data_IF_760802744027
#
_entry.id   IF_760802744027
#
_cell.length_a   1.000
_cell.length_b   1.000
_cell.length_c   1.000
_cell.angle_alpha   90.00
_cell.angle_beta   90.00
_cell.angle_gamma   90.00
#
_symmetry.space_group_name_H-M   'P 1'
#
loop_
_entity.id
_entity.type
_entity.pdbx_description
1 polymer ?
#
# COMPACT_ATOMS: atom_id res chain seq x y z
N UNK A 1 -1.06 -5.27 24.19
CA UNK A 1 -2.03 -5.17 24.29
C UNK A 1 -2.62 -4.19 23.32
N UNK A 2 -3.31 -4.34 22.36
CA UNK A 2 -4.03 -3.71 21.17
C UNK A 2 -5.51 -3.83 21.05
N UNK A 3 -6.43 -3.49 20.37
CA UNK A 3 -7.46 -3.88 19.60
C UNK A 3 -7.64 -3.60 18.57
N UNK A 4 -7.55 -4.80 17.88
CA UNK A 4 -8.03 -5.02 16.15
C UNK A 4 -8.97 -4.14 15.48
N UNK A 5 -8.64 -3.61 14.32
CA UNK A 5 -9.22 -2.85 14.15
C UNK A 5 -10.61 -3.19 13.17
N UNK A 6 -10.34 -4.42 12.54
CA UNK A 6 -10.88 -5.24 11.96
C UNK A 6 -11.81 -5.95 12.67
N UNK A 7 -11.40 -6.73 13.59
CA UNK A 7 -12.48 -7.61 14.67
C UNK A 7 -12.85 -6.78 15.19
N UNK A 8 -12.16 -5.75 16.29
CA UNK A 8 -12.61 -4.81 17.65
C UNK A 8 -12.42 -5.82 18.83
N UNK A 9 -11.61 -6.82 18.57
CA UNK A 9 -11.14 -7.58 19.81
C UNK A 9 -9.98 -6.94 20.21
N UNK A 10 -10.08 -6.84 21.30
CA UNK A 10 -8.44 -6.45 22.26
C UNK A 10 -7.88 -7.79 22.21
N UNK A 11 -6.58 -8.05 21.87
CA UNK A 11 -5.92 -9.25 21.80
C UNK A 11 -4.21 -9.18 22.68
N UNK A 12 -4.39 -9.91 23.44
CA UNK A 12 -3.31 -10.38 24.81
C UNK A 12 -2.55 -9.78 24.52
N UNK A 13 -1.30 -10.18 25.83
CA UNK A 13 0.21 -8.86 25.63
C UNK A 13 0.83 -10.10 24.72
N UNK A 14 1.83 -9.86 24.31
CA UNK A 14 2.78 -10.31 23.33
C UNK A 14 2.06 -11.14 21.77
N UNK A 15 0.46 -10.90 21.14
CA UNK A 15 0.35 -11.28 20.03
C UNK A 15 1.10 -10.47 18.90
N UNK A 16 1.55 -10.47 18.22
CA UNK A 16 1.74 -9.83 16.98
C UNK A 16 0.63 -8.52 16.28
N UNK A 17 0.81 -7.37 16.17
CA UNK A 17 0.14 -6.73 15.86
C UNK A 17 0.44 -6.19 14.24
N UNK A 18 -0.27 -6.53 13.12
CA UNK A 18 -0.14 -6.54 11.64
C UNK A 18 -0.52 -5.61 11.05
N UNK A 19 -0.11 -4.18 10.29
CA UNK A 19 -0.61 -3.20 9.58
C UNK A 19 -1.14 -3.99 8.01
N UNK A 20 -2.11 -3.74 7.86
CA UNK A 20 -2.91 -4.03 6.74
C UNK A 20 -3.31 -3.13 5.97
N UNK A 21 -3.15 -2.55 4.63
CA UNK A 21 -3.67 -1.84 3.64
C UNK A 21 -5.31 -1.55 3.04
N UNK A 22 -6.24 -1.24 3.63
CA UNK A 22 -7.48 -1.18 3.84
C UNK A 22 -8.43 -0.72 2.35
N UNK A 23 -7.27 0.46 2.28
CA UNK A 23 -7.74 1.76 0.82
C UNK A 23 -6.32 2.12 0.26
N UNK A 24 -6.18 2.01 -0.97
CA UNK A 24 -5.23 2.57 -1.78
C UNK A 24 -5.55 3.60 -2.71
N UNK A 25 -4.96 4.48 -3.13
CA UNK A 25 -5.02 5.53 -3.79
C UNK A 25 -4.13 5.92 -5.09
N UNK A 26 -4.83 6.64 -5.93
CA UNK A 26 -3.60 6.67 -7.30
C UNK A 26 -2.73 7.35 -6.74
N UNK A 27 -1.95 7.76 -6.97
CA UNK A 27 -1.15 8.84 -7.12
C UNK A 27 0.14 9.26 -7.90
N UNK A 28 0.06 10.48 -8.72
CA UNK A 28 1.38 11.24 -9.19
C UNK A 28 2.27 11.80 -8.71
N UNK A 29 3.71 11.52 -8.86
CA UNK A 29 4.92 11.83 -8.62
C UNK A 29 5.49 12.38 -9.73
N UNK A 30 5.62 13.72 -9.12
CA UNK A 30 6.71 14.75 -9.97
C UNK A 30 7.83 14.28 -10.55
N UNK A 31 8.67 14.95 -11.50
CA UNK A 31 10.14 14.12 -11.62
C UNK A 31 11.23 15.34 -10.15
N UNK A 32 11.52 15.18 -9.86
CA UNK A 32 12.94 15.20 -8.52
C UNK A 32 14.41 15.24 -8.92
N UNK A 33 14.93 16.49 -9.18
CA UNK A 33 16.51 16.55 -9.74
C UNK A 33 17.09 16.11 -7.96
N UNK A 34 18.63 15.48 -9.10
CA UNK A 34 19.04 15.03 -7.63
C UNK A 34 18.84 14.11 -6.52
N UNK A 35 17.90 13.57 -6.71
CA UNK A 35 16.71 12.96 -5.83
C UNK A 35 17.69 11.61 -5.41
N UNK A 36 18.29 10.81 -6.29
CA UNK A 36 18.97 9.60 -6.14
C UNK A 36 20.83 9.58 -6.00
N UNK A 37 21.54 9.09 -5.07
CA UNK A 37 22.53 9.51 -4.79
C UNK A 37 22.94 8.36 -4.65
N UNK A 38 24.17 7.89 -5.55
CA UNK A 38 25.05 6.34 -5.43
C UNK A 38 26.24 6.67 -5.47
N UNK A 39 26.91 5.47 -5.12
CA UNK A 39 28.13 5.50 -4.60
C UNK A 39 29.11 4.71 -6.30
N UNK A 40 29.57 5.17 -7.07
CA UNK A 40 30.24 4.72 -8.28
C UNK A 40 32.00 4.64 -7.80
N UNK A 41 32.00 3.55 -7.52
CA UNK A 41 33.64 3.60 -7.32
C UNK A 41 34.11 4.06 -5.67
N UNK A 42 35.14 5.61 -5.88
CA UNK A 42 35.61 6.03 -5.04
C UNK A 42 34.57 7.84 -4.92
N UNK A 43 33.74 8.00 -6.07
CA UNK A 43 33.03 8.86 -6.04
C UNK A 43 31.68 8.88 -6.14
N UNK A 44 30.76 10.18 -5.33
CA UNK A 44 29.28 10.10 -5.22
C UNK A 44 29.03 10.42 -6.99
N UNK A 45 27.91 9.94 -7.52
CA UNK A 45 27.10 10.39 -8.37
C UNK A 45 25.77 10.72 -8.03
N UNK A 46 25.31 11.79 -7.96
CA UNK A 46 23.62 12.04 -8.30
C UNK A 46 22.83 11.51 -9.67
N UNK A 47 21.78 11.13 -9.47
CA UNK A 47 20.92 10.83 -10.25
C UNK A 47 20.04 11.53 -10.47
N UNK A 48 18.82 12.09 -11.24
CA UNK A 48 17.46 12.61 -11.16
C UNK A 48 16.59 11.54 -11.13
N UNK A 49 15.23 11.80 -10.10
CA UNK A 49 14.16 11.30 -10.39
C UNK A 49 13.18 11.53 -11.49
N UNK A 50 12.37 10.84 -12.67
CA UNK A 50 11.70 10.81 -13.41
C UNK A 50 9.90 11.14 -12.86
N UNK A 51 9.87 10.85 -12.01
CA UNK A 51 8.70 10.65 -11.22
C UNK A 51 7.99 9.56 -12.13
N UNK A 52 6.79 9.66 -11.82
CA UNK A 52 5.68 8.29 -12.25
C UNK A 52 4.39 8.52 -11.89
N UNK A 53 3.30 7.20 -12.72
CA UNK A 53 2.35 7.09 -11.52
C UNK A 53 2.34 5.86 -10.66
N UNK A 54 1.55 5.72 -9.87
CA UNK A 54 1.42 5.01 -8.68
C UNK A 54 0.41 4.57 -7.68
N UNK A 55 0.28 3.80 -6.74
CA UNK A 55 -0.58 3.64 -5.68
C UNK A 55 0.23 3.79 -3.82
N UNK A 56 -0.49 5.04 -3.42
CA UNK A 56 -0.64 5.07 -2.25
C UNK A 56 -1.25 4.42 -1.48
N UNK A 57 -0.89 4.24 0.11
CA UNK A 57 -1.90 3.81 1.04
C UNK A 57 -2.03 4.84 1.71
N UNK A 58 -3.89 4.66 1.31
CA UNK A 58 -4.49 5.99 1.82
C UNK A 58 -5.18 5.75 2.99
N UNK A 59 -5.19 4.54 3.73
CA UNK A 59 -5.63 3.81 4.72
C UNK A 59 -5.10 2.67 5.37
N UNK A 60 -4.80 2.33 6.51
CA UNK A 60 -4.20 1.35 7.04
C UNK A 60 -4.89 0.68 8.48
N UNK A 61 -4.69 -0.75 8.32
CA UNK A 61 -6.00 -0.98 9.89
C UNK A 61 -4.98 -1.81 10.75
N UNK A 62 -4.62 -1.53 11.67
CA UNK A 62 -3.94 -2.46 12.43
C UNK A 62 -4.70 -4.25 12.89
N UNK A 63 -4.31 -5.13 12.40
CA UNK A 63 -4.59 -6.22 12.46
C UNK A 63 -3.97 -7.44 13.70
N UNK A 64 -5.18 -8.35 13.87
CA UNK A 64 -4.54 -9.53 14.35
C UNK A 64 -4.34 -10.39 13.58
N UNK A 65 -2.95 -11.28 14.13
CA UNK A 65 -2.76 -12.47 12.77
C UNK A 65 -3.69 -13.00 11.95
N UNK A 66 -5.02 -13.11 12.57
CA UNK A 66 -5.53 -14.40 11.77
C UNK A 66 -6.15 -13.22 10.89
N UNK A 67 -6.77 -12.12 11.22
CA UNK A 67 -7.30 -10.85 10.04
C UNK A 67 -6.23 -10.27 9.24
N UNK A 68 -5.19 -10.42 9.78
CA UNK A 68 -4.43 -10.10 8.75
C UNK A 68 -4.51 -11.53 7.33
N UNK A 69 -3.98 -12.19 7.87
CA UNK A 69 -4.05 -13.92 6.91
C UNK A 69 -4.94 -13.60 6.04
N UNK A 70 -6.45 -13.53 6.72
CA UNK A 70 -7.72 -13.29 5.96
C UNK A 70 -7.71 -12.23 5.00
N UNK A 71 -7.33 -11.42 5.43
CA UNK A 71 -7.22 -10.13 4.41
C UNK A 71 -6.48 -10.16 3.32
N UNK A 72 -5.11 -10.68 3.81
CA UNK A 72 -4.10 -11.20 2.90
C UNK A 72 -4.39 -12.33 1.53
N UNK A 73 -5.15 -13.09 2.51
CA UNK A 73 -5.81 -14.56 1.47
C UNK A 73 -7.38 -13.83 0.41
N UNK A 74 -7.55 -13.10 1.15
CA UNK A 74 -8.91 -12.12 -0.23
C UNK A 74 -7.86 -11.47 -1.33
N UNK A 75 -6.70 -10.63 -0.85
CA UNK A 75 -6.03 -9.72 -1.36
C UNK A 75 -5.53 -10.62 -2.97
N UNK A 76 -4.90 -11.71 -2.14
CA UNK A 76 -4.38 -12.53 -3.24
C UNK A 76 -5.47 -13.40 -4.09
N UNK A 77 -6.74 -13.69 -3.58
CA UNK A 77 -7.80 -13.98 -4.27
C UNK A 77 -8.23 -13.05 -5.53
N UNK A 78 -8.67 -11.80 -4.76
CA UNK A 78 -8.82 -10.87 -5.82
C UNK A 78 -7.56 -10.84 -6.91
N UNK A 79 -6.56 -10.34 -6.65
CA UNK A 79 -5.57 -10.49 -7.44
C UNK A 79 -5.53 -11.75 -8.30
N UNK A 80 -5.51 -12.59 -8.13
CA UNK A 80 -5.80 -14.10 -8.86
C UNK A 80 -6.87 -14.18 -9.89
N UNK A 81 -8.19 -13.52 -9.38
CA UNK A 81 -9.22 -13.47 -10.07
C UNK A 81 -9.08 -12.30 -11.38
N UNK A 82 -7.49 -11.31 -11.48
CA UNK A 82 -7.85 -10.65 -12.02
C UNK A 82 -8.58 -9.25 -11.41
N UNK A 83 -9.24 -9.41 -10.09
CA UNK A 83 -10.37 -8.24 -9.93
C UNK A 83 -9.25 -7.10 -9.08
N UNK A 84 -8.58 -6.24 -10.08
CA UNK A 84 -8.09 -5.07 -9.53
C UNK A 84 -9.34 -3.77 -8.84
N UNK A 85 -9.09 -3.04 -7.36
CA UNK A 85 -10.09 -2.54 -7.41
C UNK A 85 -10.24 -1.45 -8.12
N UNK A 86 -8.87 -0.98 -9.19
CA UNK A 86 -9.15 -0.01 -10.03
C UNK A 86 -10.32 0.27 -11.20
N UNK A 87 -11.28 -0.97 -11.33
CA UNK A 87 -12.47 -0.91 -12.15
C UNK A 87 -13.41 -0.04 -12.31
N UNK A 88 -13.72 0.67 -10.83
CA UNK A 88 -14.90 1.03 -10.05
C UNK A 88 -14.45 2.70 -10.63
N UNK A 89 -13.29 3.03 -10.76
CA UNK A 89 -13.24 4.84 -11.36
C UNK A 89 -13.23 4.58 -12.80
N UNK A 90 -13.70 3.64 -13.64
CA UNK A 90 -13.70 3.85 -15.10
C UNK A 90 -15.39 4.03 -15.41
N UNK A 91 -15.83 4.14 -14.26
CA UNK A 91 -17.39 3.89 -14.50
C UNK A 91 -18.14 5.74 -14.49
N UNK A 92 -17.23 6.02 -13.33
CA UNK A 92 -17.56 7.77 -13.13
C UNK A 92 -17.34 8.41 -14.01
N UNK A 93 -16.19 8.60 -14.44
CA UNK A 93 -15.35 9.05 -15.38
C UNK A 93 -16.18 9.21 -16.92
N UNK A 94 -16.85 8.55 -17.15
CA UNK A 94 -18.10 8.35 -18.48
C UNK A 94 -19.19 9.43 -18.75
N UNK A 95 -19.53 9.80 -17.83
CA UNK A 95 -20.93 10.32 -16.65
C UNK A 95 -21.26 12.24 -17.00
N UNK A 96 -20.31 12.90 -17.17
CA UNK A 96 -19.90 13.84 -17.48
C UNK A 96 -19.64 14.31 -18.65
#
# INVERSE_FOLDING_TARGET
MYRCQLCNVVQPPRTRAVKVTTESRPTEYPSRPKANRLRVGRKWKQFDDPGGAGFEIAKEATACPTCARAHEEKRAADEAAGLYDDDDLTTEAAAL
#
